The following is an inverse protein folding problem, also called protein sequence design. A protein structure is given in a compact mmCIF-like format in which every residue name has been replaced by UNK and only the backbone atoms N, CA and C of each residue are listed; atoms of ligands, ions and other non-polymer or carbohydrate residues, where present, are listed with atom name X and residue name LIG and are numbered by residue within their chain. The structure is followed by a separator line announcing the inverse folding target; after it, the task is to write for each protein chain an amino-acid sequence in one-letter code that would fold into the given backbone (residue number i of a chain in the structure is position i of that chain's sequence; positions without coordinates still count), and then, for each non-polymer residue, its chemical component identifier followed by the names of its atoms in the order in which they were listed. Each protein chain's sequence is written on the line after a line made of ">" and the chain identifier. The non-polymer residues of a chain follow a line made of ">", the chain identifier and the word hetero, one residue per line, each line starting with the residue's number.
data_IF_375234933187
#
_entry.id   IF_375234933187
#
_cell.length_a   1.000
_cell.length_b   1.000
_cell.length_c   1.000
_cell.angle_alpha   90.00
_cell.angle_beta   90.00
_cell.angle_gamma   90.00
#
_symmetry.space_group_name_H-M   'P 1'
#
loop_
_entity.id
_entity.type
_entity.pdbx_description
1 polymer ?
#
# COMPACT_ATOMS: atom_id res chain seq x y z
N UNK A 1 -12.26 -12.95 -0.90
CA UNK A 1 -13.38 -11.89 -1.38
C UNK A 1 -12.25 -11.60 -3.45
N UNK A 2 -11.24 -11.01 -2.99
CA UNK A 2 -10.36 -10.54 -3.91
C UNK A 2 -10.28 -11.73 -4.91
N UNK A 3 -9.95 -12.99 -4.94
CA UNK A 3 -9.96 -14.19 -5.48
C UNK A 3 -11.40 -14.23 -6.57
N UNK A 4 -12.08 -14.07 -5.44
CA UNK A 4 -13.69 -14.42 -6.19
C UNK A 4 -14.32 -13.57 -7.49
N UNK A 5 -13.93 -12.65 -6.81
CA UNK A 5 -14.50 -10.83 -7.30
C UNK A 5 -13.44 -10.74 -8.88
N UNK A 6 -12.06 -11.38 -8.81
CA UNK A 6 -11.34 -11.90 -10.30
C UNK A 6 -11.74 -12.52 -11.05
N UNK A 7 -12.51 -13.62 -10.35
CA UNK A 7 -13.43 -14.83 -11.34
C UNK A 7 -12.64 -16.36 -11.08
N UNK A 8 -11.32 -16.06 -10.13
CA UNK A 8 -10.44 -17.32 -9.15
C UNK A 8 -11.24 -18.00 -8.24
N UNK A 9 -10.50 -19.04 -8.26
CA UNK A 9 -10.67 -19.89 -7.14
C UNK A 9 -10.96 -19.66 -5.93
N UNK A 10 -11.69 -19.57 -4.50
CA UNK A 10 -12.57 -19.09 -3.91
C UNK A 10 -11.16 -18.51 -2.74
N UNK A 11 -9.83 -19.76 -2.34
CA UNK A 11 -8.85 -19.78 -1.49
C UNK A 11 -7.69 -19.78 -2.11
N UNK A 12 -7.80 -19.36 -3.74
CA UNK A 12 -6.35 -18.57 -4.47
C UNK A 12 -4.86 -18.09 -4.08
N UNK A 13 -5.44 -17.03 -3.33
CA UNK A 13 -4.66 -15.96 -2.95
C UNK A 13 -4.43 -16.62 -1.60
N UNK A 14 -4.93 -16.85 -0.65
CA UNK A 14 -5.37 -17.44 0.15
C UNK A 14 -3.94 -18.70 0.74
N UNK A 15 -4.18 -19.79 -0.26
CA UNK A 15 -3.39 -20.92 -0.47
C UNK A 15 -2.12 -20.21 -0.85
N UNK A 16 -2.31 -19.72 -2.15
CA UNK A 16 -0.63 -18.74 -2.09
C UNK A 16 0.16 -17.45 -1.02
N UNK A 17 -0.70 -17.16 -0.20
CA UNK A 17 0.19 -16.80 0.94
C UNK A 17 -0.12 -17.47 2.17
N UNK A 18 0.09 -18.75 2.24
CA UNK A 18 0.02 -19.97 3.32
C UNK A 18 1.50 -19.78 3.50
N UNK A 19 2.26 -19.40 4.93
CA UNK A 19 3.18 -19.55 5.62
C UNK A 19 4.28 -18.35 4.71
N UNK A 20 3.37 -17.62 4.14
CA UNK A 20 4.15 -16.17 3.70
C UNK A 20 4.59 -15.64 4.90
N UNK A 21 6.12 -14.83 4.45
CA UNK A 21 6.34 -14.09 5.61
C UNK A 21 5.97 -12.60 5.36
N UNK A 22 4.60 -12.85 6.59
CA UNK A 22 4.16 -11.72 7.13
C UNK A 22 4.50 -10.66 7.94
N UNK A 23 4.69 -9.38 7.58
CA UNK A 23 5.55 -8.55 8.35
C UNK A 23 4.50 -7.50 9.03
N UNK A 24 4.14 -7.46 10.54
CA UNK A 24 3.40 -6.54 11.54
C UNK A 24 4.60 -5.85 11.82
N UNK A 25 4.49 -4.24 11.20
CA UNK A 25 5.70 -3.32 11.77
C UNK A 25 4.77 -2.42 11.98
N UNK A 26 5.15 -1.84 13.17
CA UNK A 26 4.30 -0.84 14.72
C UNK A 26 5.49 0.27 13.80
N UNK A 27 5.29 1.50 13.44
CA UNK A 27 6.19 2.39 13.30
C UNK A 27 5.62 3.62 13.95
N UNK A 28 6.19 4.45 14.74
CA UNK A 28 5.71 5.89 15.74
C UNK A 28 6.98 6.61 15.01
N UNK A 29 6.44 7.83 14.99
CA UNK A 29 6.94 9.26 15.11
C UNK A 29 6.64 10.24 16.17
N UNK A 30 7.56 10.74 16.94
CA UNK A 30 7.47 11.80 17.55
C UNK A 30 7.01 12.65 17.18
N UNK A 31 6.12 13.51 17.50
CA UNK A 31 5.78 14.53 17.03
C UNK A 31 6.30 16.15 17.86
N UNK A 32 6.56 15.67 19.03
CA UNK A 32 7.71 16.58 19.70
C UNK A 32 8.56 17.15 18.92
N UNK A 33 9.43 16.70 18.44
CA UNK A 33 10.36 16.55 17.27
C UNK A 33 10.49 16.45 15.88
N UNK A 34 8.97 15.99 15.37
CA UNK A 34 8.85 15.47 13.79
C UNK A 34 7.40 16.28 13.66
N UNK A 35 6.88 17.25 14.49
CA UNK A 35 5.56 17.58 14.23
C UNK A 35 5.41 19.01 13.22
N UNK A 36 6.41 19.82 12.46
CA UNK A 36 6.32 20.61 12.32
C UNK A 36 5.77 20.04 10.39
N UNK A 37 4.62 21.02 10.46
CA UNK A 37 3.66 21.56 9.12
C UNK A 37 4.57 20.76 7.99
N UNK A 38 4.17 19.62 7.12
CA UNK A 38 4.87 19.40 5.76
C UNK A 38 5.85 18.73 5.99
N UNK A 39 5.89 18.04 7.36
CA UNK A 39 7.36 17.08 7.72
C UNK A 39 6.70 15.67 6.49
N UNK A 40 7.47 15.54 6.16
CA UNK A 40 7.44 13.73 5.66
C UNK A 40 7.91 12.86 6.97
N UNK A 41 7.23 12.33 7.13
CA UNK A 41 6.99 10.87 8.41
C UNK A 41 7.45 9.86 7.25
N UNK A 42 6.80 9.15 6.48
CA UNK A 42 6.88 8.60 5.52
C UNK A 42 7.09 9.34 3.72
N UNK A 43 8.22 8.36 3.18
CA UNK A 43 8.10 9.20 1.26
C UNK A 43 7.03 8.45 0.69
N UNK A 44 7.10 9.10 -0.30
CA UNK A 44 6.09 8.42 -1.52
C UNK A 44 6.74 7.14 -2.12
N UNK A 45 5.88 6.16 -1.81
CA UNK A 45 6.05 4.97 -2.55
C UNK A 45 4.96 4.10 -2.51
N UNK A 46 5.22 2.92 -2.95
CA UNK A 46 3.75 1.75 -3.57
C UNK A 46 5.21 0.79 -2.26
N UNK A 47 4.18 -0.15 -1.71
CA UNK A 47 4.71 -1.44 -0.90
C UNK A 47 4.65 -2.56 -1.52
N UNK A 48 5.37 -3.86 -1.36
CA UNK A 48 6.52 -4.75 -1.92
C UNK A 48 5.43 -6.04 -1.96
N UNK A 49 4.83 -6.12 -0.80
CA UNK A 49 3.64 -7.19 -0.48
C UNK A 49 2.62 -7.36 -1.55
N UNK A 50 1.54 -8.23 -0.88
CA UNK A 50 0.63 -8.57 -1.59
C UNK A 50 -1.00 -7.71 -0.96
N UNK A 51 -0.83 -7.52 0.36
CA UNK A 51 -1.86 -6.36 0.56
C UNK A 51 -1.42 -5.46 2.10
N UNK A 52 -1.06 -4.80 1.91
CA UNK A 52 -0.86 -4.04 2.91
C UNK A 52 -2.31 -3.26 4.12
N UNK A 53 -1.91 -3.24 5.02
CA UNK A 53 -3.39 -3.54 5.63
C UNK A 53 -3.24 -2.21 7.37
N UNK A 54 -3.82 -1.12 7.34
CA UNK A 54 -3.81 -0.28 8.01
C UNK A 54 -4.97 -0.32 9.10
N UNK A 55 -4.62 -0.26 10.49
CA UNK A 55 -5.14 0.15 11.38
C UNK A 55 -5.24 2.25 11.38
N UNK A 56 -6.55 2.38 12.13
CA UNK A 56 -6.20 3.29 12.49
C UNK A 56 -5.31 4.34 13.26
N UNK A 57 -4.93 5.23 13.13
CA UNK A 57 -4.01 5.97 13.44
C UNK A 57 -4.59 7.07 14.10
N UNK A 58 -4.58 7.16 15.90
CA UNK A 58 -4.70 8.82 15.99
C UNK A 58 -4.49 10.21 15.66
N UNK A 59 -3.53 10.34 15.38
CA UNK A 59 -2.52 11.63 14.41
C UNK A 59 -3.26 11.27 12.81
N UNK A 60 -3.64 11.68 12.24
CA UNK A 60 -4.16 11.70 10.64
C UNK A 60 -2.59 12.11 10.15
N UNK A 61 -2.40 12.09 8.62
CA UNK A 61 -1.51 12.34 7.83
C UNK A 61 -1.09 10.90 6.56
N UNK A 62 -1.56 10.02 6.98
CA UNK A 62 -1.68 8.98 5.52
C UNK A 62 -2.36 9.93 4.43
N UNK A 63 -1.84 10.25 3.22
CA UNK A 63 -2.39 9.73 1.85
C UNK A 63 -1.93 9.06 0.95
N UNK A 64 -3.34 9.32 0.04
CA UNK A 64 -3.37 7.95 -1.28
C UNK A 64 -3.00 9.05 -2.11
N UNK A 65 -2.74 8.26 -3.62
CA UNK A 65 -2.22 9.35 -4.71
C UNK A 65 -3.25 8.50 -6.15
N UNK A 66 -3.79 9.63 -6.56
CA UNK A 66 -4.69 9.10 -7.48
C UNK A 66 -4.22 9.10 -9.05
N UNK A 67 -3.31 7.68 -9.55
CA UNK A 67 -2.37 7.46 -10.80
C UNK A 67 -3.46 8.63 -12.01
N UNK A 68 -4.45 8.46 -12.05
CA UNK A 68 -5.01 9.52 -13.33
C UNK A 68 -5.14 11.08 -13.31
N UNK A 69 -4.95 11.46 -12.12
CA UNK A 69 -4.61 12.69 -11.68
C UNK A 69 -3.19 13.59 -11.20
N UNK A 70 -2.86 12.65 -10.81
CA UNK A 70 -1.71 12.93 -9.86
C UNK A 70 -2.34 13.20 -8.57
N UNK A 71 -3.08 13.37 -8.21
CA UNK A 71 -3.64 14.20 -6.95
C UNK A 71 -3.67 13.02 -5.65
N UNK A 72 -3.16 13.94 -4.47
CA UNK A 72 -2.65 13.45 -3.43
C UNK A 72 -4.38 14.03 -2.52
N UNK A 73 -4.61 13.04 -1.94
CA UNK A 73 -6.21 12.71 -1.17
C UNK A 73 -5.87 12.01 0.15
N UNK A 74 -5.71 13.03 1.12
CA UNK A 74 -6.25 12.38 2.70
C UNK A 74 -6.88 11.36 2.78
N UNK A 75 -6.43 10.52 3.76
CA UNK A 75 -7.22 9.11 3.91
C UNK A 75 -8.04 9.76 5.22
N UNK A 76 -9.13 9.22 5.23
CA UNK A 76 -10.04 9.58 6.52
C UNK A 76 -10.93 8.53 6.54
N UNK A 77 -10.54 7.06 7.93
CA UNK A 77 -11.29 6.44 8.35
C UNK A 77 -12.53 6.78 9.08
N UNK A 78 -13.96 6.07 8.84
CA UNK A 78 -15.17 6.41 9.95
C UNK A 78 -14.35 6.01 11.07
N UNK A 79 -15.46 6.43 12.24
CA UNK A 79 -15.39 6.16 13.15
C UNK A 79 -15.94 4.63 13.77
N UNK A 80 -14.86 3.90 14.27
CA UNK A 80 -15.19 2.21 14.36
C UNK A 80 -13.81 1.43 14.28
N UNK A 81 -14.44 0.01 14.02
CA UNK A 81 -13.13 -0.83 13.91
C UNK A 81 -12.89 -1.49 12.55
N UNK A 82 -12.45 -0.07 11.40
CA UNK A 82 -12.09 -0.63 10.45
C UNK A 82 -10.70 -0.43 9.96
N UNK A 83 -10.07 -1.06 8.77
CA UNK A 83 -9.05 -1.43 8.18
C UNK A 83 -8.92 -0.76 7.23
N UNK A 84 -7.99 -0.37 6.29
CA UNK A 84 -7.36 0.25 5.45
C UNK A 84 -6.53 -0.66 4.47
N UNK A 85 -7.64 -1.78 3.33
CA UNK A 85 -6.87 -2.03 2.74
C UNK A 85 -5.72 -1.72 1.41
N UNK A 86 -5.00 -1.55 1.15
CA UNK A 86 -4.28 -1.51 -0.05
C UNK A 86 -3.74 -2.41 -0.79
N UNK A 87 -3.62 -2.55 -1.94
CA UNK A 87 -2.60 -3.43 -3.25
C UNK A 87 -1.16 -3.36 -2.69
N UNK A 88 -0.70 -4.17 -2.75
CA UNK A 88 0.87 -4.03 -2.72
C UNK A 88 1.58 -4.44 -3.96
N UNK A 89 2.51 -4.52 -4.57
CA UNK A 89 3.64 -4.70 -6.07
C UNK A 89 2.95 -6.51 -6.30
N UNK A 90 2.80 -7.54 -5.11
CA UNK A 90 3.02 -8.73 -5.06
C UNK A 90 1.29 -8.81 -5.99
N UNK A 91 0.33 -8.02 -5.95
CA UNK A 91 -1.16 -8.17 -6.39
C UNK A 91 -0.95 -7.66 -7.79
N UNK A 92 -0.35 -6.11 -7.87
CA UNK A 92 -0.28 -5.83 -8.94
C UNK A 92 0.18 -6.91 -10.34
N UNK A 93 1.66 -7.72 -9.43
CA UNK A 93 1.91 -8.40 -10.96
C UNK A 93 0.99 -9.57 -11.09
N UNK A 94 1.00 -10.25 -10.37
CA UNK A 94 0.04 -11.38 -10.48
C UNK A 94 -0.93 -11.52 -11.27
N UNK A 95 -2.12 -10.63 -10.96
CA UNK A 95 -2.93 -9.69 -11.59
C UNK A 95 -2.74 -9.08 -13.42
N UNK A 96 -1.13 -9.30 -13.87
CA UNK A 96 -1.04 -8.66 -14.77
C UNK A 96 -1.09 -7.23 -15.05
N UNK A 97 -1.50 -6.27 -13.68
CA UNK A 97 -1.00 -5.15 -13.59
C UNK A 97 -2.94 -4.88 -14.11
N UNK A 98 -3.87 -5.17 -13.22
CA UNK A 98 -4.87 -5.27 -13.58
C UNK A 98 -5.34 -4.43 -12.41
N UNK A 99 -4.18 -4.86 -11.34
CA UNK A 99 -4.68 -4.23 -9.60
C UNK A 99 -3.84 -3.19 -9.78
N UNK A 100 -4.05 -1.90 -9.34
CA UNK A 100 -2.39 -1.45 -9.39
C UNK A 100 -1.97 -1.48 -7.60
N UNK A 101 -0.89 -1.44 -7.46
CA UNK A 101 -0.13 -0.80 -6.11
C UNK A 101 -0.18 0.38 -5.87
N UNK A 102 -0.81 1.11 -4.88
CA UNK A 102 -1.35 2.01 -4.78
C UNK A 102 -0.24 2.90 -3.81
N UNK A 103 0.39 4.42 -4.67
CA UNK A 103 0.73 5.08 -4.10
C UNK A 103 0.36 5.75 -2.89
N UNK A 104 1.32 6.04 -1.69
CA UNK A 104 0.92 6.32 -0.60
C UNK A 104 1.99 7.12 0.24
N UNK A 105 1.90 8.14 0.85
CA UNK A 105 2.75 8.45 2.11
C UNK A 105 2.29 9.33 3.28
N UNK A 106 3.31 9.83 4.20
CA UNK A 106 2.58 10.17 5.70
C UNK A 106 3.42 11.52 5.74
N UNK A 107 2.17 12.29 5.85
CA UNK A 107 3.04 13.75 5.78
C UNK A 107 2.60 14.33 6.99
N UNK A 108 2.79 15.32 7.81
CA UNK A 108 2.65 16.27 9.26
C UNK A 108 1.58 17.25 8.51
N UNK A 109 0.15 17.38 8.10
CA UNK A 109 -0.88 17.93 7.13
C UNK A 109 -1.12 19.09 8.70
N UNK A 110 -2.56 19.71 8.16
CA UNK A 110 -3.20 20.65 8.87
C UNK A 110 -3.78 20.08 10.44
N UNK A 111 -4.72 18.65 9.93
CA UNK A 111 -5.35 18.16 10.53
C UNK A 111 -4.38 16.95 11.38
N UNK A 112 -3.30 17.16 11.30
CA UNK A 112 -1.89 16.61 12.52
C UNK A 112 -1.74 17.55 13.73
N UNK A 113 -1.70 18.75 12.87
CA UNK A 113 -1.51 20.11 13.86
C UNK A 113 -2.71 20.34 14.60
N UNK A 114 -3.38 20.38 14.05
CA UNK A 114 -4.88 20.69 14.77
C UNK A 114 -5.22 19.29 15.80
N UNK A 115 -4.80 18.12 15.53
CA UNK A 115 -4.78 16.44 16.09
C UNK A 115 -4.20 17.18 17.31
N UNK A 116 -2.32 17.67 17.01
CA UNK A 116 -1.65 18.01 17.79
C UNK A 116 -1.90 18.52 19.06
N UNK A 117 -2.04 19.80 18.62
CA UNK A 117 -3.11 20.79 19.84
C UNK A 117 -3.81 20.85 20.40
N UNK A 118 -5.21 19.70 20.12
CA UNK A 118 -6.24 19.90 20.68
C UNK A 118 -5.93 18.61 21.94
N UNK A 119 -5.08 17.68 20.94
CA UNK A 119 -4.98 16.75 22.52
C UNK A 119 -3.95 16.84 23.51
N UNK A 120 -3.07 18.37 23.64
CA UNK A 120 -2.16 18.61 24.37
C UNK A 120 -3.49 19.26 25.53
N UNK A 121 -4.24 19.55 25.31
CA UNK A 121 -5.24 20.29 26.21
C UNK A 121 -5.79 19.15 26.64
N UNK A 122 -6.56 18.36 25.60
CA UNK A 122 -7.29 17.30 26.71
C UNK A 122 -7.03 15.61 27.07
N UNK A 123 -5.66 15.62 26.62
CA UNK A 123 -4.86 14.40 27.48
C UNK A 123 -2.91 15.41 27.80
N UNK A 124 -3.16 15.99 28.57
CA UNK A 124 -1.89 16.38 28.43
C UNK A 124 -0.63 15.92 28.87
N UNK A 125 -0.96 14.35 29.98
CA UNK A 125 -0.01 13.59 29.97
C UNK A 125 0.02 12.59 29.24
N UNK A 126 -0.74 12.28 28.15
CA UNK A 126 -0.25 11.72 27.03
C UNK A 126 0.40 12.18 25.83
N UNK A 127 1.64 11.34 25.35
CA UNK A 127 2.79 11.73 24.53
C UNK A 127 2.31 11.72 23.38
N UNK A 128 2.78 12.77 22.44
CA UNK A 128 2.61 13.11 21.14
C UNK A 128 3.29 12.19 20.03
N UNK A 129 2.68 10.84 20.22
CA UNK A 129 3.65 9.47 19.39
C UNK A 129 2.14 9.45 18.28
N UNK A 130 2.68 9.96 17.02
CA UNK A 130 1.60 9.14 15.96
C UNK A 130 2.12 7.42 16.02
N UNK A 131 1.25 6.79 15.98
CA UNK A 131 1.59 5.36 15.70
C UNK A 131 0.67 5.17 14.55
N UNK A 132 1.87 3.75 13.86
CA UNK A 132 0.80 3.58 12.21
C UNK A 132 0.97 2.06 12.95
N UNK A 133 -0.28 0.98 12.57
CA UNK A 133 0.10 -0.13 13.20
C UNK A 133 -0.10 -1.14 11.87
N UNK A 134 0.75 -1.24 11.12
CA UNK A 134 0.68 -2.08 9.55
C UNK A 134 0.87 -2.93 9.54
N UNK A 135 0.20 -4.06 8.96
CA UNK A 135 0.37 -5.64 8.53
C UNK A 135 0.93 -5.22 6.68
N UNK A 136 1.82 -5.89 6.47
CA UNK A 136 2.30 -6.55 5.37
C UNK A 136 1.53 -7.94 4.96
N UNK A 137 0.82 -7.95 4.59
CA UNK A 137 0.60 -9.48 4.23
C UNK A 137 0.99 -9.52 2.62
N UNK A 138 1.84 -10.77 2.50
CA UNK A 138 2.89 -11.33 1.64
C UNK A 138 2.36 -12.64 1.52
N UNK A 139 2.63 -13.21 0.07
CA UNK A 139 2.64 -14.53 -0.84
C UNK A 139 3.51 -15.43 0.06
N UNK A 140 3.91 -16.77 -0.62
CA UNK A 140 4.83 -17.31 0.21
C UNK A 140 6.20 -17.04 -0.61
N UNK A 141 7.15 -17.35 -0.01
CA UNK A 141 8.25 -16.92 -0.76
C UNK A 141 8.72 -17.81 -1.91
N UNK A 142 8.34 -18.88 -1.71
CA UNK A 142 8.45 -19.97 -2.79
C UNK A 142 7.23 -20.48 -3.78
N UNK A 143 6.06 -19.26 -3.60
CA UNK A 143 4.94 -19.21 -4.65
C UNK A 143 5.70 -18.46 -5.96
N UNK A 144 5.39 -19.41 -7.30
CA UNK A 144 5.14 -18.90 -8.66
C UNK A 144 4.79 -17.50 -8.93
N UNK A 145 5.09 -16.29 -8.56
CA UNK A 145 4.45 -14.90 -8.88
C UNK A 145 4.55 -15.13 -10.44
N UNK A 146 3.50 -15.56 -11.12
CA UNK A 146 3.00 -14.63 -12.47
C UNK A 146 2.04 -13.98 -12.70
N UNK A 147 1.97 -13.10 -13.73
CA UNK A 147 0.46 -13.03 -13.80
C UNK A 147 -0.23 -14.21 -14.26
N UNK A 148 -1.82 -14.10 -13.82
CA UNK A 148 -2.80 -15.08 -14.25
C UNK A 148 -2.92 -14.51 -15.74
N UNK A 149 -3.51 -15.80 -16.50
CA UNK A 149 -3.22 -15.18 -18.20
C UNK A 149 -5.06 -14.25 -18.39
N UNK A 150 -5.97 -14.56 -17.95
CA UNK A 150 -7.11 -13.78 -18.04
C UNK A 150 -7.28 -12.87 -17.11
N UNK A 151 -6.46 -12.67 -16.13
CA UNK A 151 -6.34 -11.52 -15.62
C UNK A 151 -5.39 -10.75 -16.04
N UNK A 152 -4.20 -10.96 -16.92
CA UNK A 152 -3.51 -9.86 -17.40
C UNK A 152 -4.36 -9.76 -18.89
N UNK A 153 -5.30 -10.51 -19.37
CA UNK A 153 -5.81 -10.33 -20.90
C UNK A 153 -6.63 -8.99 -20.29
N UNK A 154 -7.33 -9.36 -19.21
CA UNK A 154 -8.54 -8.31 -18.80
C UNK A 154 -7.66 -7.20 -18.54
N UNK A 155 -6.30 -6.80 -17.92
CA UNK A 155 -5.42 -6.07 -18.07
C UNK A 155 -5.01 -4.81 -19.20
N UNK A 156 -4.93 -6.36 -20.07
CA UNK A 156 -4.20 -5.57 -22.06
C UNK A 156 -5.78 -4.73 -22.16
N UNK A 157 -6.62 -5.45 -22.37
CA UNK A 157 -8.06 -4.11 -22.47
C UNK A 157 -8.31 -3.44 -22.05
N UNK A 158 -8.04 -3.19 -20.88
CA UNK A 158 -8.57 -1.80 -20.05
C UNK A 158 -7.79 -1.00 -20.25
N UNK A 159 -6.59 -1.39 -20.30
CA UNK A 159 -5.53 -0.37 -20.83
C UNK A 159 -5.48 0.03 -22.07
N UNK A 160 -5.99 -0.95 -23.40
CA UNK A 160 -6.28 -0.16 -24.43
C UNK A 160 -7.62 0.75 -24.83
N UNK A 161 -8.66 0.25 -23.85
CA UNK A 161 -9.74 1.13 -23.42
C UNK A 161 -9.55 2.37 -22.88
N UNK A 162 -8.74 2.51 -22.23
CA UNK A 162 -8.01 3.70 -21.54
C UNK A 162 -7.05 4.69 -22.34
N UNK A 163 -6.55 4.06 -23.07
CA UNK A 163 -5.87 4.55 -23.90
C UNK A 163 -6.29 5.43 -25.17
N UNK A 164 -7.35 5.04 -25.57
CA UNK A 164 -8.40 5.00 -26.49
C UNK A 164 -9.26 6.02 -26.18
N UNK A 165 -9.51 6.49 -24.96
CA UNK A 165 -10.28 7.21 -24.22
C UNK A 165 -9.50 8.88 -23.45
N UNK A 166 -8.05 8.75 -24.36
CA UNK A 166 -7.27 9.82 -24.18
C UNK A 166 -6.46 9.60 -22.33
N UNK A 167 -6.57 8.47 -21.78
CA UNK A 167 -5.68 8.36 -20.60
C UNK A 167 -4.29 8.15 -20.38
N UNK A 168 -3.74 9.00 -19.85
CA UNK A 168 -2.36 8.21 -19.58
C UNK A 168 -2.23 6.74 -18.31
N UNK A 169 -1.83 5.70 -19.03
CA UNK A 169 -1.56 4.96 -17.96
C UNK A 169 0.39 4.30 -17.77
N UNK A 170 0.57 5.00 -18.02
CA UNK A 170 2.02 5.17 -17.80
C UNK A 170 3.06 4.38 -19.00
N UNK A 171 4.15 4.45 -18.86
CA UNK A 171 4.63 3.12 -19.06
C UNK A 171 4.01 1.83 -19.27
N UNK A 172 4.31 0.66 -20.25
CA UNK A 172 3.93 -0.86 -20.40
C UNK A 172 5.08 -1.08 -18.80
N UNK A 173 4.17 -1.83 -18.10
CA UNK A 173 4.89 -2.74 -17.58
C UNK A 173 4.96 -4.04 -17.73
N UNK A 174 6.40 -4.62 -17.35
CA UNK A 174 6.55 -5.84 -17.90
C UNK A 174 6.24 -6.95 -16.26
N UNK A 175 5.67 -8.19 -16.46
CA UNK A 175 5.66 -8.83 -14.86
C UNK A 175 6.01 -10.50 -15.60
N UNK A 176 7.38 -10.58 -15.59
CA UNK A 176 7.99 -11.63 -15.54
C UNK A 176 7.61 -12.69 -14.65
N UNK A 177 7.54 -14.07 -14.73
CA UNK A 177 7.42 -14.71 -13.86
C UNK A 177 8.89 -14.90 -12.98
N UNK A 178 8.45 -15.03 -11.32
CA UNK A 178 9.72 -15.34 -10.60
C UNK A 178 9.15 -15.60 -9.21
N UNK A 179 10.06 -16.11 -8.39
CA UNK A 179 9.52 -16.43 -7.22
C UNK A 179 8.81 -15.19 -6.38
N UNK A 180 8.36 -15.45 -5.51
CA UNK A 180 7.79 -14.26 -4.73
C UNK A 180 9.23 -13.57 -3.48
N UNK A 181 10.15 -14.67 -3.10
CA UNK A 181 11.12 -14.14 -2.53
C UNK A 181 12.14 -13.62 -3.04
N UNK A 182 12.08 -13.57 -4.42
CA UNK A 182 13.13 -12.50 -5.51
C UNK A 182 12.50 -11.83 -6.07
N UNK A 183 11.49 -11.36 -6.03
CA UNK A 183 10.94 -10.14 -6.22
C UNK A 183 10.77 -8.97 -4.88
N UNK A 184 10.63 -9.52 -3.51
CA UNK A 184 11.17 -9.30 -2.94
C UNK A 184 12.73 -8.71 -2.50
N UNK A 185 13.16 -9.29 -2.62
CA UNK A 185 15.16 -9.48 -2.69
C UNK A 185 15.68 -8.62 -3.68
N UNK A 186 15.16 -8.47 -4.93
CA UNK A 186 15.02 -7.00 -6.25
C UNK A 186 14.83 -6.09 -5.43
N UNK A 187 13.76 -5.81 -4.50
CA UNK A 187 13.05 -4.51 -4.81
C UNK A 187 14.19 -3.98 -3.52
N UNK A 188 14.57 -4.93 -2.43
CA UNK A 188 15.48 -4.45 -1.55
C UNK A 188 16.77 -3.83 -1.82
N UNK A 189 17.30 -4.78 -2.96
CA UNK A 189 18.78 -4.50 -3.86
C UNK A 189 18.70 -2.47 -4.02
N UNK A 190 16.77 -2.38 -4.56
CA UNK A 190 17.19 -1.05 -5.12
C UNK A 190 16.70 -0.01 -3.92
N UNK A 191 16.60 -0.27 -2.92
CA UNK A 191 16.65 0.30 -1.46
C UNK A 191 18.06 0.01 -0.99
N UNK A 192 19.33 -0.30 -1.65
CA UNK A 192 19.94 -0.46 -0.39
C UNK A 192 20.42 -1.19 0.54
N UNK A 193 19.44 -2.08 0.87
CA UNK A 193 18.78 -3.01 1.96
C UNK A 193 19.42 -4.55 1.39
N UNK A 194 20.01 -4.44 0.56
CA UNK A 194 20.61 -6.28 0.28
C UNK A 194 21.42 -5.44 -0.93
N UNK A 195 22.89 -6.28 -0.71
CA UNK A 195 24.09 -6.24 -1.78
C UNK A 195 23.95 -7.34 -2.89
#
# INVERSE_FOLDING_TARGET
>A
MAAIGLGLERTFFSDAGRYGPHLLAPTASDLTKYGTQDTILAGFHTDLNFLTIHGRSRYPGLNIWARNTGRRIPVRMPPGNYLLVQAGKQLEHITGGLIKAGFHEVTVNEATVATMQRRAVEKPDRPQIRISSTLFWHLNSDFDLKPVEELKERARKLREEREGAGGDEGAKAEYPAMKVGHQVQSELKHIALMV
#
